data_IF_772299732771
#
_entry.id   IF_772299732771
#
_cell.length_a   1.000
_cell.length_b   1.000
_cell.length_c   1.000
_cell.angle_alpha   90.00
_cell.angle_beta   90.00
_cell.angle_gamma   90.00
#
_symmetry.space_group_name_H-M   'P 1'
#
loop_
_entity.id
_entity.type
_entity.pdbx_description
1 polymer ?
#
# COMPACT_ATOMS: atom_id res chain seq x y z
N UNK A 1 -20.23 23.81 -19.74
CA UNK A 1 -18.68 23.51 -19.05
C UNK A 1 -19.29 22.29 -18.07
N UNK A 2 -18.22 20.96 -19.05
CA UNK A 2 -18.39 19.80 -18.44
C UNK A 2 -17.79 20.26 -16.63
N UNK A 3 -18.44 19.75 -15.98
CA UNK A 3 -17.53 19.30 -14.46
C UNK A 3 -16.46 18.09 -14.78
N UNK A 4 -14.94 18.61 -15.09
CA UNK A 4 -13.97 17.66 -14.81
C UNK A 4 -14.79 16.72 -13.63
N UNK A 5 -14.82 15.24 -14.27
CA UNK A 5 -14.47 14.45 -13.10
C UNK A 5 -13.49 14.34 -12.50
N UNK A 6 -13.37 14.74 -11.32
CA UNK A 6 -12.41 14.95 -9.93
C UNK A 6 -11.74 13.04 -9.77
N UNK A 7 -10.73 12.97 -10.65
CA UNK A 7 -9.92 11.49 -9.96
C UNK A 7 -9.38 11.89 -8.89
N UNK A 8 -10.11 11.13 -8.08
CA UNK A 8 -9.84 10.92 -6.60
C UNK A 8 -8.50 10.69 -6.57
N UNK A 9 -7.76 11.54 -5.49
CA UNK A 9 -5.95 10.97 -5.44
C UNK A 9 -6.32 9.70 -4.21
N UNK A 10 -5.98 8.79 -4.88
CA UNK A 10 -6.14 7.27 -4.47
C UNK A 10 -6.42 6.29 -4.68
N UNK A 11 -7.34 5.96 -5.72
CA UNK A 11 -7.71 4.95 -6.47
C UNK A 11 -7.81 5.25 -7.94
N UNK A 12 -6.85 3.95 -8.52
CA UNK A 12 -6.63 4.00 -9.77
C UNK A 12 -7.62 4.23 -11.02
N UNK A 13 -7.96 5.42 -11.25
CA UNK A 13 -9.24 5.57 -12.75
C UNK A 13 -10.61 4.73 -12.21
N UNK A 14 -10.67 5.21 -10.80
CA UNK A 14 -12.06 4.92 -10.48
C UNK A 14 -12.91 6.65 -10.46
N UNK A 15 -14.13 6.39 -10.90
CA UNK A 15 -15.25 7.02 -10.87
C UNK A 15 -15.50 7.38 -9.31
N UNK A 16 -16.37 8.93 -9.16
CA UNK A 16 -16.54 8.91 -7.83
C UNK A 16 -18.10 8.34 -7.95
N UNK A 17 -18.54 7.68 -8.71
CA UNK A 17 -20.04 6.85 -9.05
C UNK A 17 -19.44 5.68 -8.30
N UNK A 18 -18.56 5.02 -8.74
CA UNK A 18 -17.47 3.64 -8.17
C UNK A 18 -17.40 3.91 -7.00
N UNK A 19 -16.74 5.03 -6.52
CA UNK A 19 -16.22 5.42 -5.30
C UNK A 19 -17.32 5.03 -4.44
N UNK A 20 -18.34 5.73 -4.79
CA UNK A 20 -19.77 5.49 -3.74
C UNK A 20 -20.32 4.67 -3.82
N UNK A 21 -20.54 3.60 -4.76
CA UNK A 21 -20.85 2.33 -4.61
C UNK A 21 -20.11 1.09 -3.82
N UNK A 22 -19.06 0.93 -3.89
CA UNK A 22 -17.84 0.65 -3.19
C UNK A 22 -17.70 1.27 -1.27
N UNK A 23 -18.32 2.25 -1.19
CA UNK A 23 -18.40 3.02 0.23
C UNK A 23 -19.81 2.15 0.73
N UNK A 24 -20.53 2.30 -0.22
CA UNK A 24 -22.14 1.46 0.35
C UNK A 24 -21.87 -0.22 0.83
N UNK A 25 -21.06 -0.42 -0.25
CA UNK A 25 -21.01 -1.95 -0.06
C UNK A 25 -20.10 -2.24 1.33
N UNK A 26 -19.26 -0.98 1.29
CA UNK A 26 -18.23 -1.09 2.27
C UNK A 26 -19.30 -1.24 3.81
N UNK A 27 -19.92 -0.06 4.01
CA UNK A 27 -21.03 0.54 4.87
C UNK A 27 -21.85 -1.11 5.22
N UNK A 28 -22.58 -1.53 4.24
CA UNK A 28 -23.17 -2.65 4.16
C UNK A 28 -22.44 -4.37 4.82
N UNK A 29 -21.53 -4.43 3.96
CA UNK A 29 -20.18 -5.60 4.87
C UNK A 29 -20.38 -4.90 6.76
N UNK A 30 -19.47 -3.45 6.27
CA UNK A 30 -19.33 -3.31 8.44
C UNK A 30 -20.81 -3.23 9.37
N UNK A 31 -21.84 -3.24 8.69
CA UNK A 31 -22.82 -3.14 9.34
C UNK A 31 -23.65 -4.42 9.40
N UNK A 32 -23.42 -5.64 8.90
CA UNK A 32 -23.26 -7.17 8.98
C UNK A 32 -22.14 -7.88 9.87
N UNK A 33 -21.06 -7.13 10.22
CA UNK A 33 -20.36 -7.78 10.69
C UNK A 33 -19.73 -6.94 12.19
N UNK A 34 -20.64 -6.09 11.81
CA UNK A 34 -19.59 -4.76 13.30
C UNK A 34 -20.84 -4.67 14.08
N UNK A 35 -20.59 -4.11 15.74
CA UNK A 35 -21.90 -3.73 16.46
C UNK A 35 -22.32 -2.50 15.47
N UNK A 36 -22.94 -1.56 16.12
CA UNK A 36 -23.59 -0.11 15.42
C UNK A 36 -22.68 0.68 16.43
N UNK A 37 -21.99 0.51 17.77
CA UNK A 37 -21.11 1.31 18.52
C UNK A 37 -19.78 1.24 17.65
N UNK A 38 -19.49 0.09 17.48
CA UNK A 38 -18.12 -0.36 16.63
C UNK A 38 -17.95 1.26 15.01
N UNK A 39 -18.93 0.93 14.76
CA UNK A 39 -19.49 1.61 13.61
C UNK A 39 -19.15 3.48 14.12
N UNK A 40 -19.96 3.62 14.64
CA UNK A 40 -19.70 5.11 14.91
C UNK A 40 -18.76 5.56 15.52
N UNK A 41 -17.56 4.86 16.66
CA UNK A 41 -16.39 5.24 16.55
C UNK A 41 -15.65 5.29 16.00
N UNK A 42 -15.86 4.62 14.77
CA UNK A 42 -15.19 4.52 13.51
C UNK A 42 -15.76 5.63 12.74
N UNK A 43 -16.69 5.54 12.58
CA UNK A 43 -16.93 7.38 11.90
C UNK A 43 -16.76 8.48 12.29
N UNK A 44 -16.34 8.43 13.92
CA UNK A 44 -16.14 9.66 14.31
C UNK A 44 -14.68 9.65 14.49
N UNK A 45 -14.01 8.60 14.37
CA UNK A 45 -12.42 8.70 14.06
C UNK A 45 -12.19 9.13 12.91
N UNK A 46 -12.80 9.06 11.59
CA UNK A 46 -12.77 9.40 10.64
C UNK A 46 -12.83 10.80 10.36
N UNK A 47 -14.16 11.64 11.24
CA UNK A 47 -14.42 12.88 10.69
C UNK A 47 -13.04 13.94 11.77
N UNK A 48 -12.42 13.47 12.32
CA UNK A 48 -11.13 14.79 13.45
C UNK A 48 -10.05 14.50 13.17
N UNK A 49 -9.73 13.67 11.75
CA UNK A 49 -8.29 14.09 11.36
C UNK A 49 -7.59 15.38 10.60
N UNK A 50 -8.55 15.99 10.38
CA UNK A 50 -7.88 17.49 10.10
C UNK A 50 -6.78 18.37 10.64
N UNK A 51 -7.24 17.97 12.84
CA UNK A 51 -6.36 18.70 13.15
C UNK A 51 -5.67 17.62 14.28
N UNK A 52 -5.24 16.55 13.91
CA UNK A 52 -4.65 15.50 14.64
C UNK A 52 -3.04 15.67 13.85
N UNK A 53 -1.86 16.43 14.59
CA UNK A 53 -0.71 16.51 14.35
C UNK A 53 -0.15 14.81 14.23
N UNK A 54 0.01 14.06 13.56
CA UNK A 54 -0.34 12.90 13.64
C UNK A 54 1.20 12.24 13.35
N UNK A 55 2.03 13.28 12.96
CA UNK A 55 3.56 12.79 12.64
C UNK A 55 3.87 12.22 11.10
N UNK A 56 2.75 12.40 10.02
CA UNK A 56 2.76 11.58 9.06
C UNK A 56 3.01 10.14 8.98
N UNK A 57 3.09 9.59 7.97
CA UNK A 57 3.49 8.12 7.38
C UNK A 57 4.81 7.82 7.98
N UNK A 58 4.87 6.34 8.75
CA UNK A 58 5.84 6.26 9.58
C UNK A 58 5.92 4.72 8.53
N UNK A 59 7.89 4.29 8.45
CA UNK A 59 8.29 3.48 8.08
C UNK A 59 9.17 3.16 9.19
N UNK A 60 9.11 1.61 9.33
CA UNK A 60 9.78 0.70 9.96
C UNK A 60 10.73 -0.34 9.70
N UNK A 61 12.13 0.06 10.02
CA UNK A 61 12.91 -0.78 10.49
C UNK A 61 13.53 -1.24 11.08
N UNK A 62 13.33 -2.89 11.29
CA UNK A 62 13.27 -4.03 12.60
C UNK A 62 14.85 -4.97 12.28
N UNK A 63 15.53 -4.46 13.08
CA UNK A 63 16.55 -5.84 13.45
C UNK A 63 16.24 -6.90 14.04
N UNK A 64 16.79 -7.92 13.21
CA UNK A 64 15.98 -9.24 14.05
C UNK A 64 16.88 -10.33 13.97
N UNK A 65 17.25 -11.64 14.46
CA UNK A 65 17.87 -12.36 14.37
C UNK A 65 18.33 -12.71 13.40
N UNK A 66 17.20 -13.12 12.18
CA UNK A 66 17.70 -13.94 10.88
C UNK A 66 18.05 -12.69 9.58
N UNK A 67 18.25 -11.07 10.45
CA UNK A 67 17.96 -10.32 9.79
C UNK A 67 17.63 -8.99 9.63
N UNK A 68 17.77 -8.03 8.80
CA UNK A 68 16.63 -6.51 8.64
C UNK A 68 15.49 -6.30 7.89
N UNK A 69 14.89 -6.57 8.62
CA UNK A 69 13.00 -5.99 7.87
C UNK A 69 12.78 -4.60 7.50
N UNK A 70 12.76 -3.73 6.35
CA UNK A 70 11.56 -2.89 6.77
C UNK A 70 10.20 -3.21 6.15
N UNK A 71 9.25 -2.63 6.98
CA UNK A 71 7.59 -2.53 6.98
C UNK A 71 7.66 -1.01 6.83
N UNK A 72 6.87 -0.64 5.17
CA UNK A 72 6.26 0.76 5.05
C UNK A 72 5.03 0.06 4.13
N UNK A 73 3.69 0.45 4.62
CA UNK A 73 2.83 -0.33 4.48
C UNK A 73 1.81 1.18 3.90
N UNK A 74 2.07 2.09 3.20
CA UNK A 74 1.49 3.16 2.67
C UNK A 74 1.65 3.34 0.89
N UNK A 75 1.09 4.47 0.65
CA UNK A 75 1.27 4.25 -1.25
C UNK A 75 2.32 6.03 -1.27
N UNK A 76 3.13 6.02 -0.59
CA UNK A 76 4.15 6.93 -0.62
C UNK A 76 5.14 6.91 0.42
N UNK A 77 6.15 7.62 -0.12
CA UNK A 77 7.47 7.81 0.95
C UNK A 77 8.57 9.13 0.18
N UNK A 78 9.11 9.26 1.33
CA UNK A 78 10.11 10.12 1.07
C UNK A 78 11.90 9.95 0.72
N UNK A 79 11.98 9.85 -0.48
CA UNK A 79 13.23 9.27 -1.03
C UNK A 79 14.76 9.22 -0.10
N UNK A 80 14.55 10.57 0.57
CA UNK A 80 15.39 10.98 1.37
C UNK A 80 15.15 10.46 2.95
N UNK A 81 14.46 10.04 3.31
CA UNK A 81 14.28 8.71 4.20
C UNK A 81 14.65 7.08 3.81
N UNK A 82 13.92 6.95 2.86
CA UNK A 82 14.68 5.12 2.26
C UNK A 82 16.03 5.26 2.05
N UNK A 83 16.69 6.07 0.69
CA UNK A 83 17.71 5.83 0.05
C UNK A 83 18.93 5.25 1.29
N UNK A 84 18.92 5.59 2.79
CA UNK A 84 20.04 4.55 3.14
C UNK A 84 19.89 3.73 4.18
N UNK A 85 18.56 3.04 4.19
CA UNK A 85 18.54 1.96 4.38
C UNK A 85 18.36 0.66 3.73
N UNK A 86 18.95 -0.35 4.73
CA UNK A 86 19.50 -1.60 3.70
C UNK A 86 18.81 -3.01 4.30
N UNK A 87 17.69 -2.97 4.13
CA UNK A 87 16.87 -4.29 4.39
C UNK A 87 17.51 -5.59 3.83
N UNK A 88 17.23 -6.58 4.53
CA UNK A 88 17.22 -8.02 3.36
C UNK A 88 16.21 -8.70 2.94
N UNK A 89 14.83 -7.47 3.74
CA UNK A 89 13.24 -8.10 3.80
C UNK A 89 12.98 -6.70 3.25
N UNK A 90 11.82 -6.17 2.36
CA UNK A 90 11.09 -5.30 2.45
C UNK A 90 10.08 -5.45 2.05
N UNK A 91 8.71 -4.92 2.77
CA UNK A 91 7.32 -5.09 3.11
C UNK A 91 6.52 -3.89 2.43
N UNK A 92 6.52 -3.97 1.22
CA UNK A 92 6.04 -2.67 0.49
C UNK A 92 4.55 -2.79 -0.11
N UNK A 93 3.82 -1.30 0.19
CA UNK A 93 2.38 -1.59 -0.14
C UNK A 93 2.21 -1.30 -2.12
N UNK A 94 1.56 -2.31 -2.31
CA UNK A 94 1.34 -2.49 -3.98
C UNK A 94 -0.38 -2.30 -4.35
N UNK A 95 -0.82 -0.83 -3.58
CA UNK A 95 -2.13 -0.51 -3.81
C UNK A 95 -2.04 1.00 -3.82
N UNK A 96 -3.44 1.43 -4.29
CA UNK A 96 -3.52 3.13 -4.73
C UNK A 96 -2.02 3.78 -5.73
N UNK A 97 -2.20 5.11 -5.74
CA UNK A 97 -1.72 6.09 -6.50
C UNK A 97 -0.40 6.59 -5.81
N UNK A 98 0.88 5.95 -6.46
CA UNK A 98 2.04 6.30 -5.50
C UNK A 98 2.12 7.53 -5.17
N UNK A 99 3.22 8.29 -4.25
CA UNK A 99 3.36 9.27 -3.77
C UNK A 99 5.15 9.57 -3.35
N UNK A 100 5.70 10.42 -4.22
CA UNK A 100 7.36 10.51 -3.66
C UNK A 100 7.14 11.72 -3.59
N UNK A 101 8.49 11.98 -2.18
CA UNK A 101 8.51 13.48 -1.96
C UNK A 101 7.75 14.11 -2.13
N UNK A 102 6.37 14.06 -1.34
CA UNK A 102 5.45 14.97 -1.56
C UNK A 102 4.11 15.08 -2.48
N UNK A 103 4.71 14.66 -4.06
CA UNK A 103 4.29 14.79 -5.22
C UNK A 103 3.86 12.89 -5.71
N UNK A 104 2.52 12.90 -6.38
CA UNK A 104 2.22 11.76 -7.05
C UNK A 104 3.08 11.31 -8.14
N UNK A 105 2.97 10.39 -8.31
CA UNK A 105 4.26 9.89 -9.64
C UNK A 105 4.13 9.84 -10.29
N UNK A 106 4.58 10.33 -11.74
CA UNK A 106 4.28 9.96 -12.95
C UNK A 106 5.14 8.91 -13.47
N UNK A 107 3.87 7.81 -12.79
CA UNK A 107 3.78 6.57 -13.67
C UNK A 107 2.77 5.73 -13.17
N UNK A 108 3.07 4.41 -13.42
CA UNK A 108 2.76 2.82 -13.46
C UNK A 108 2.95 3.05 -11.31
N UNK A 109 2.04 1.90 -10.97
CA UNK A 109 2.14 1.02 -9.78
C UNK A 109 3.64 0.26 -9.76
N UNK A 110 3.44 -0.21 -10.69
CA UNK A 110 4.56 -1.09 -10.63
C UNK A 110 6.07 -0.59 -10.92
N UNK A 111 6.41 0.86 -11.24
CA UNK A 111 7.36 1.66 -11.24
C UNK A 111 7.33 2.18 -9.83
N UNK A 112 6.37 2.46 -9.10
CA UNK A 112 6.30 3.01 -7.97
C UNK A 112 7.08 1.89 -6.95
N UNK A 113 6.49 0.50 -6.73
CA UNK A 113 7.44 -0.96 -6.10
C UNK A 113 8.90 -0.57 -6.38
N UNK A 114 9.14 -0.87 -7.73
CA UNK A 114 10.00 -1.14 -8.08
C UNK A 114 11.42 0.18 -8.06
N UNK A 115 10.63 1.36 -8.08
CA UNK A 115 12.11 2.53 -7.74
C UNK A 115 12.29 2.40 -5.56
N UNK A 116 11.11 2.28 -5.45
CA UNK A 116 11.45 1.78 -3.65
C UNK A 116 12.46 0.36 -3.57
N UNK A 117 12.30 -0.51 -4.50
CA UNK A 117 13.18 -2.08 -4.56
C UNK A 117 14.37 -1.46 -4.96
N UNK A 118 14.76 -0.84 -5.78
CA UNK A 118 16.01 0.00 -6.60
C UNK A 118 16.66 0.69 -5.50
N UNK A 119 16.07 1.32 -4.96
CA UNK A 119 16.75 2.62 -3.64
C UNK A 119 16.67 1.65 -2.24
N UNK A 120 16.36 0.94 -2.23
CA UNK A 120 16.57 -0.25 -0.70
C UNK A 120 17.08 -1.32 -1.00
N UNK A 121 17.41 -1.77 -2.21
CA UNK A 121 18.20 -3.42 -2.60
C UNK A 121 17.98 -4.26 -1.52
N UNK A 122 16.59 -4.51 -1.45
CA UNK A 122 16.64 -5.75 -0.46
C UNK A 122 16.87 -7.42 -1.20
N UNK A 123 16.72 -8.15 -0.71
CA UNK A 123 17.20 -9.78 -1.36
C UNK A 123 15.26 -10.39 -1.36
N UNK A 124 14.42 -9.66 -0.57
CA UNK A 124 13.17 -10.10 -0.82
C UNK A 124 12.42 -8.63 -0.95
N UNK A 125 11.22 -8.86 -1.83
CA UNK A 125 10.16 -7.87 -1.75
C UNK A 125 8.90 -8.78 -1.35
N UNK A 126 8.25 -8.18 -0.53
CA UNK A 126 7.26 -9.12 0.00
C UNK A 126 5.65 -7.93 -0.57
N UNK A 127 4.81 -7.85 -1.13
CA UNK A 127 3.67 -6.79 -1.53
C UNK A 127 3.02 -6.92 -0.58
N UNK A 128 1.96 -5.81 0.35
CA UNK A 128 1.19 -5.55 1.01
C UNK A 128 0.01 -4.82 0.53
N UNK A 129 -1.12 -4.92 0.52
CA UNK A 129 -2.28 -4.29 0.36
C UNK A 129 -2.59 -4.83 -1.74
N UNK A 130 -1.93 -5.82 -2.11
CA UNK A 130 -2.39 -5.60 -3.26
C UNK A 130 -3.38 -6.82 -3.23
N UNK A 131 -4.17 -7.29 -2.31
CA UNK A 131 -5.17 -8.09 -2.40
C UNK A 131 -6.74 -7.28 -2.16
N UNK A 132 -7.75 -8.32 -1.92
CA UNK A 132 -8.87 -7.82 -2.13
C UNK A 132 -9.64 -7.90 -0.38
N UNK A 133 -8.44 -7.17 0.90
CA UNK A 133 -7.86 -7.57 1.84
C UNK A 133 -9.32 -6.79 2.47
N UNK A 134 -10.36 -6.24 2.10
CA UNK A 134 -11.61 -5.33 2.77
C UNK A 134 -12.98 -5.45 1.57
N UNK A 135 -13.46 -6.78 1.60
CA UNK A 135 -14.26 -7.13 0.31
C UNK A 135 -15.57 -6.27 -0.41
N UNK A 136 -15.70 -5.91 -1.56
CA UNK A 136 -16.71 -4.62 -1.75
C UNK A 136 -15.79 -3.29 -1.70
N UNK A 137 -14.42 -3.29 -1.17
CA UNK A 137 -14.17 -1.99 -0.76
C UNK A 137 -12.54 -1.97 -1.98
N UNK A 138 -12.03 -2.78 -1.04
CA UNK A 138 -10.81 -3.05 -2.30
C UNK A 138 -10.38 -3.73 -3.32
N UNK A 139 -9.75 -4.11 -4.62
CA UNK A 139 -9.53 -4.42 -5.65
C UNK A 139 -8.11 -5.12 -5.45
N UNK A 140 -8.53 -6.44 -6.24
CA UNK A 140 -7.11 -7.24 -6.13
C UNK A 140 -6.11 -6.39 -7.54
N UNK A 141 -4.61 -6.58 -6.76
CA UNK A 141 -4.06 -5.81 -8.00
C UNK A 141 -3.28 -6.25 -8.66
N UNK A 142 -3.44 -6.59 -9.99
CA UNK A 142 -2.46 -7.72 -10.95
C UNK A 142 -0.77 -7.60 -10.62
N UNK A 143 -0.27 -8.67 -10.29
CA UNK A 143 0.89 -8.35 -9.34
C UNK A 143 1.96 -8.66 -10.68
N UNK A 144 1.38 -9.29 -11.97
CA UNK A 144 2.60 -9.91 -12.87
C UNK A 144 3.25 -8.45 -13.59
N UNK A 145 2.95 -7.29 -13.38
CA UNK A 145 3.88 -5.92 -13.65
C UNK A 145 4.79 -5.70 -13.09
N UNK A 146 4.27 -5.79 -11.68
CA UNK A 146 5.02 -5.74 -10.44
C UNK A 146 6.34 -6.77 -10.52
N UNK A 147 5.98 -7.92 -10.88
CA UNK A 147 7.46 -8.47 -10.83
C UNK A 147 8.38 -8.29 -12.13
N UNK A 148 7.39 -8.22 -13.04
CA UNK A 148 8.03 -7.76 -14.92
C UNK A 148 9.33 -6.48 -14.24
N UNK A 149 8.82 -5.30 -13.59
CA UNK A 149 9.58 -4.31 -12.92
C UNK A 149 10.69 -4.61 -12.25
N UNK A 150 10.19 -5.46 -11.27
CA UNK A 150 11.13 -5.74 -10.42
C UNK A 150 12.34 -6.70 -10.45
N UNK A 151 11.94 -7.48 -11.74
CA UNK A 151 12.69 -8.30 -12.50
C UNK A 151 14.01 -7.43 -13.28
N UNK A 152 13.00 -6.08 -14.17
CA UNK A 152 13.96 -5.21 -15.03
C UNK A 152 15.02 -4.33 -14.21
N UNK A 153 14.38 -3.57 -12.82
CA UNK A 153 15.05 -2.83 -12.45
C UNK A 153 16.24 -3.45 -11.22
N UNK A 154 15.67 -4.19 -10.44
CA UNK A 154 16.28 -4.91 -9.16
C UNK A 154 16.63 -6.45 -9.32
N UNK A 155 17.42 -7.34 -10.54
CA UNK A 155 17.00 -8.60 -10.96
C UNK A 155 17.32 -9.91 -10.19
N UNK A 156 18.69 -9.00 -9.18
CA UNK A 156 18.97 -9.99 -7.62
C UNK A 156 17.66 -9.74 -6.74
N UNK A 157 16.67 -9.44 -6.42
CA UNK A 157 15.83 -9.14 -5.50
C UNK A 157 14.74 -10.13 -5.94
N UNK A 158 14.38 -11.01 -4.97
CA UNK A 158 13.08 -11.94 -5.27
C UNK A 158 12.06 -11.49 -5.22
N UNK A 159 11.00 -12.22 -5.78
CA UNK A 159 9.26 -10.98 -5.15
C UNK A 159 8.99 -12.43 -4.49
N UNK A 160 8.44 -12.68 -3.16
CA UNK A 160 8.27 -13.56 -2.33
C UNK A 160 6.84 -13.30 -2.34
N UNK A 161 5.83 -14.17 -2.87
CA UNK A 161 4.41 -14.18 -2.98
C UNK A 161 4.00 -14.88 -1.55
N UNK A 162 3.74 -14.48 -0.46
CA UNK A 162 3.05 -15.21 0.68
C UNK A 162 1.58 -15.25 0.50
N UNK A 163 0.87 -16.81 0.62
CA UNK A 163 -0.78 -16.96 0.79
C UNK A 163 -0.93 -16.66 2.42
N UNK A 164 -2.38 -16.32 2.23
CA UNK A 164 -2.90 -16.32 3.60
C UNK A 164 -2.61 -18.04 4.42
N UNK A 165 -2.31 -17.64 5.52
CA UNK A 165 -1.82 -19.22 6.50
C UNK A 165 -1.22 -19.57 6.25
N UNK A 166 0.36 -19.51 5.60
CA UNK A 166 1.11 -19.80 4.93
C UNK A 166 2.35 -20.51 5.24
N UNK A 167 2.53 -19.50 6.80
CA UNK A 167 3.25 -19.05 8.05
C UNK A 167 5.27 -19.17 7.14
N UNK A 168 4.90 -18.63 5.70
CA UNK A 168 5.94 -18.70 4.85
C UNK A 168 7.40 -17.77 5.48
N UNK A 169 8.57 -18.75 6.00
CA UNK A 169 9.69 -18.24 5.98
C UNK A 169 10.12 -16.82 5.47
N UNK A 170 10.63 -15.54 6.18
CA UNK A 170 10.45 -14.65 5.07
C UNK A 170 12.30 -14.58 5.09
N UNK A 171 12.83 -14.44 6.00
CA UNK A 171 14.76 -14.86 5.75
C UNK A 171 15.07 -16.09 4.68
N UNK A 172 14.69 -17.09 5.54
CA UNK A 172 15.25 -17.96 4.52
C UNK A 172 15.41 -17.97 2.71
#
# INVERSE_FOLDING_TARGET
>A
MAQADEVCIGDLGVTHQERQERMAKLMEYLGTELAPAAIEHMMLSMVGHSDRGDGGALVFLLDVLDGRLLFQDTSGHWSGVLRNLRPDVAILAAAGRGNIDGEPIQGSLAQFVGRQADMLRPRKVVLSHHDDWLPGFSVPTDVAPIRDELARVVPTTELLEIGYLAGTPIFQ
#
